data_IF_625994982026
#
_entry.id   IF_625994982026
#
_cell.length_a   1.000
_cell.length_b   1.000
_cell.length_c   1.000
_cell.angle_alpha   90.00
_cell.angle_beta   90.00
_cell.angle_gamma   90.00
#
_symmetry.space_group_name_H-M   'P 1'
#
loop_
_entity.id
_entity.type
_entity.pdbx_description
1 polymer ?
#
# COMPACT_ATOMS: atom_id res chain seq x y z
N UNK A 1 11.62 -15.97 -6.99
CA UNK A 1 9.98 -16.36 -7.05
C UNK A 1 9.39 -17.01 -6.62
N UNK A 2 8.68 -16.60 -5.36
CA UNK A 2 7.98 -17.59 -4.54
C UNK A 2 6.74 -17.81 -5.23
N UNK A 3 6.32 -19.02 -4.71
CA UNK A 3 5.21 -19.68 -5.01
C UNK A 3 3.70 -19.06 -4.54
N UNK A 4 2.85 -18.08 -4.88
CA UNK A 4 2.08 -17.68 -4.03
C UNK A 4 0.91 -18.26 -5.35
N UNK A 5 -0.17 -18.79 -4.39
CA UNK A 5 -1.26 -18.82 -5.69
C UNK A 5 -2.76 -17.98 -5.93
N UNK A 6 -3.78 -18.14 -6.10
CA UNK A 6 -5.22 -17.03 -6.06
C UNK A 6 -5.48 -17.24 -5.07
N UNK A 7 -5.64 -18.62 -4.58
CA UNK A 7 -6.82 -19.48 -4.14
C UNK A 7 -6.33 -18.93 -2.27
N UNK A 8 -4.61 -18.69 -1.99
CA UNK A 8 -3.91 -18.09 -1.01
C UNK A 8 -4.19 -16.42 -0.02
N UNK A 9 -4.88 -16.16 -1.62
CA UNK A 9 -5.14 -14.39 -1.73
C UNK A 9 -7.18 -14.28 -1.55
N UNK A 10 -7.71 -15.36 -1.79
CA UNK A 10 -9.16 -15.30 -1.24
C UNK A 10 -9.29 -15.81 -0.46
N UNK A 11 -8.73 -16.60 0.91
CA UNK A 11 -8.95 -16.38 1.91
C UNK A 11 -9.16 -15.17 2.89
N UNK A 12 -8.66 -13.82 2.27
CA UNK A 12 -8.82 -12.39 2.52
C UNK A 12 -9.44 -11.22 1.92
N UNK A 13 -9.77 -12.04 0.45
CA UNK A 13 -10.37 -11.12 -0.17
C UNK A 13 -11.61 -11.72 -0.91
N UNK A 14 -12.71 -11.62 -0.80
CA UNK A 14 -13.77 -12.78 -1.11
C UNK A 14 -14.00 -12.60 -3.40
N UNK A 15 -13.91 -11.13 -3.42
CA UNK A 15 -14.03 -10.92 -4.70
C UNK A 15 -12.75 -10.76 -5.94
N UNK A 16 -12.31 -11.50 -6.55
CA UNK A 16 -11.24 -11.75 -7.94
C UNK A 16 -10.92 -10.49 -8.13
N UNK A 17 -11.76 -9.90 -8.73
CA UNK A 17 -11.98 -8.50 -9.20
C UNK A 17 -10.81 -7.22 -7.95
N UNK A 18 -11.67 -7.22 -6.88
CA UNK A 18 -10.89 -6.96 -6.16
C UNK A 18 -9.55 -7.01 -5.02
N UNK A 19 -9.56 -8.08 -5.37
CA UNK A 19 -8.17 -8.91 -5.76
C UNK A 19 -7.15 -8.43 -6.44
N UNK A 20 -7.37 -8.62 -7.52
CA UNK A 20 -6.68 -7.79 -8.45
C UNK A 20 -6.38 -5.93 -8.77
N UNK A 21 -7.41 -5.29 -8.42
CA UNK A 21 -7.38 -3.82 -8.08
C UNK A 21 -6.38 -3.58 -6.97
N UNK A 22 -6.95 -4.64 -5.68
CA UNK A 22 -6.05 -4.00 -4.49
C UNK A 22 -4.63 -4.29 -4.62
N UNK A 23 -3.80 -5.37 -5.62
CA UNK A 23 -2.84 -5.76 -5.55
C UNK A 23 -2.42 -4.78 -7.00
N UNK A 24 -2.86 -4.41 -7.73
CA UNK A 24 -2.10 -3.33 -8.50
C UNK A 24 -2.09 -2.24 -7.66
N UNK A 25 -2.40 -1.55 -7.08
CA UNK A 25 -2.65 -0.59 -6.61
C UNK A 25 -1.37 -0.67 -4.83
N UNK A 26 -1.22 -1.86 -4.33
CA UNK A 26 0.49 -1.80 -3.49
C UNK A 26 1.05 -1.76 -4.57
N UNK A 27 1.21 -3.16 -5.43
CA UNK A 27 2.02 -3.15 -6.33
C UNK A 27 2.91 -1.98 -6.57
N UNK A 28 1.67 -0.42 -6.79
CA UNK A 28 2.48 0.70 -7.20
C UNK A 28 2.95 1.46 -6.17
N UNK A 29 2.80 0.99 -5.10
CA UNK A 29 3.03 2.16 -3.89
C UNK A 29 4.05 1.20 -3.54
N UNK A 30 4.66 0.21 -3.74
CA UNK A 30 5.74 -0.52 -3.72
C UNK A 30 6.55 0.01 -4.80
N UNK A 31 6.48 0.16 -5.85
CA UNK A 31 7.16 0.29 -7.04
C UNK A 31 7.80 2.06 -7.44
N UNK A 32 6.82 2.72 -7.17
CA UNK A 32 6.80 4.14 -7.27
C UNK A 32 6.26 5.31 -6.14
N UNK A 33 5.73 4.54 -5.20
CA UNK A 33 5.34 5.04 -4.36
C UNK A 33 6.27 5.24 -3.24
N UNK A 34 7.37 4.36 -3.17
CA UNK A 34 8.32 4.52 -2.20
C UNK A 34 8.03 4.14 -0.55
N UNK A 35 6.86 3.34 -0.93
CA UNK A 35 6.38 2.39 0.67
C UNK A 35 6.88 1.35 0.64
N UNK A 36 7.91 0.95 1.92
CA UNK A 36 8.40 -0.23 2.33
C UNK A 36 7.03 -1.15 2.25
N UNK A 37 7.88 -2.68 1.66
CA UNK A 37 7.09 -3.89 2.39
C UNK A 37 6.96 -4.06 3.64
N UNK A 38 5.76 -4.44 3.97
CA UNK A 38 5.63 -5.46 5.32
C UNK A 38 6.21 -6.62 5.26
N UNK A 39 6.39 -7.47 4.03
CA UNK A 39 7.13 -8.78 4.09
C UNK A 39 8.17 -8.21 3.38
N UNK A 40 9.82 -9.38 3.95
CA UNK A 40 11.09 -9.15 3.54
C UNK A 40 11.21 -9.63 1.79
N UNK A 41 11.72 -8.72 1.36
CA UNK A 41 11.98 -9.00 -0.56
C UNK A 41 12.89 -10.03 -0.32
N UNK A 42 12.03 -11.43 -1.42
CA UNK A 42 12.85 -12.34 -1.83
C UNK A 42 13.12 -12.75 -3.27
N UNK A 43 13.48 -11.67 -3.53
CA UNK A 43 13.84 -11.14 -5.26
C UNK A 43 12.69 -11.27 -6.14
N UNK A 44 11.58 -11.32 -4.97
CA UNK A 44 10.38 -10.79 -6.01
C UNK A 44 9.98 -9.57 -6.58
N UNK A 45 9.08 -10.05 -7.24
CA UNK A 45 8.71 -8.43 -8.50
C UNK A 45 7.59 -7.55 -7.17
N UNK A 46 7.60 -6.38 -7.13
CA UNK A 46 6.55 -6.15 -6.56
C UNK A 46 5.14 -6.16 -6.77
N UNK A 47 4.88 -6.62 -7.41
CA UNK A 47 3.10 -7.31 -7.74
C UNK A 47 2.98 -8.76 -6.86
N UNK A 48 4.06 -9.65 -6.96
CA UNK A 48 4.56 -11.13 -5.72
C UNK A 48 4.43 -10.58 -4.70
N UNK A 49 5.34 -9.60 -4.39
CA UNK A 49 5.39 -9.32 -2.41
C UNK A 49 3.40 -8.31 -2.59
N UNK A 50 3.26 -7.99 -2.92
CA UNK A 50 1.36 -7.24 -3.07
C UNK A 50 0.86 -8.29 -2.72
N UNK A 51 1.33 -9.71 -3.36
CA UNK A 51 -0.10 -10.89 -3.27
C UNK A 51 0.40 -11.48 -2.23
N UNK A 52 1.78 -11.49 -1.79
CA UNK A 52 2.28 -12.07 -0.55
C UNK A 52 1.95 -11.31 0.44
N UNK A 53 1.71 -10.02 0.67
CA UNK A 53 1.21 -9.25 1.86
C UNK A 53 -0.70 -10.03 1.68
N UNK A 54 -1.30 -9.62 0.66
CA UNK A 54 -2.34 -9.97 0.63
C UNK A 54 -2.68 -11.15 1.04
N UNK A 55 -2.11 -12.46 1.12
CA UNK A 55 -2.10 -13.68 1.46
C UNK A 55 -1.63 -13.63 2.97
N UNK A 56 -1.11 -13.06 3.01
CA UNK A 56 -0.67 -12.77 4.89
C UNK A 56 -1.73 -11.99 5.71
N UNK A 57 -2.74 -11.47 4.95
CA UNK A 57 -3.70 -10.50 5.85
C UNK A 57 -3.43 -9.43 5.93
N UNK A 58 -2.05 -8.46 5.55
CA UNK A 58 -1.34 -7.88 6.42
C UNK A 58 -2.50 -6.25 5.14
N UNK A 59 -2.50 -6.39 3.91
CA UNK A 59 -3.08 -5.37 3.36
C UNK A 59 -4.57 -5.46 2.78
N UNK A 60 -5.26 -4.84 3.13
CA UNK A 60 -6.68 -4.71 3.48
C UNK A 60 -6.81 -2.88 2.04
N UNK A 61 -8.26 -3.25 1.69
CA UNK A 61 -8.92 -1.66 1.39
C UNK A 61 -8.65 -0.25 2.38
N UNK A 62 -8.83 -0.81 3.96
CA UNK A 62 -9.06 0.11 4.47
C UNK A 62 -7.27 0.27 4.92
N UNK A 63 -6.56 -0.53 4.79
CA UNK A 63 -4.81 -0.10 5.53
C UNK A 63 -4.44 0.75 4.47
N UNK A 64 -4.81 0.47 2.90
CA UNK A 64 -4.30 0.89 1.84
C UNK A 64 -4.95 3.08 1.73
N UNK A 65 -6.10 2.81 2.25
CA UNK A 65 -6.61 4.10 2.05
C UNK A 65 -6.09 4.95 3.45
N UNK A 66 -5.83 4.37 4.55
CA UNK A 66 -5.04 5.02 5.61
C UNK A 66 -3.82 5.37 5.23
N UNK A 67 -3.01 4.60 4.62
CA UNK A 67 -1.89 5.11 4.34
C UNK A 67 -1.61 6.24 2.86
N UNK A 68 -2.41 6.23 2.30
CA UNK A 68 -2.78 7.74 1.43
C UNK A 68 -3.36 8.71 2.11
N UNK A 69 -3.84 8.49 2.97
CA UNK A 69 -4.41 9.84 4.17
C UNK A 69 -3.25 10.96 4.49
N UNK A 70 -1.70 9.77 5.36
CA UNK A 70 -1.19 10.61 6.09
C UNK A 70 -0.09 11.34 4.88
N UNK A 71 0.15 10.95 3.79
CA UNK A 71 0.95 11.91 2.79
C UNK A 71 0.57 12.92 2.33
N UNK A 72 -0.76 13.75 2.54
CA UNK A 72 -0.98 15.06 2.40
C UNK A 72 -1.10 15.69 3.64
N UNK A 73 0.28 16.15 4.08
CA UNK A 73 0.27 17.41 4.94
C UNK A 73 -0.65 18.33 4.61
N UNK A 74 -1.53 18.69 4.53
CA UNK A 74 -2.74 19.96 4.37
C UNK A 74 -1.43 21.06 3.74
N UNK A 75 -1.43 21.68 2.75
CA UNK A 75 -0.59 22.38 2.22
C UNK A 75 -1.05 23.41 3.13
N UNK A 76 -2.44 24.00 3.41
CA UNK A 76 -2.58 24.87 4.42
C UNK A 76 -2.03 25.05 6.11
N UNK A 77 -1.40 23.76 6.71
CA UNK A 77 -0.70 24.14 7.78
C UNK A 77 0.80 24.81 7.62
N UNK A 78 1.33 24.41 6.52
CA UNK A 78 2.38 25.57 5.81
C UNK A 78 2.27 26.74 5.86
N UNK A 79 1.46 27.35 5.55
CA UNK A 79 0.73 29.18 5.53
C UNK A 79 0.54 29.81 6.76
N UNK A 80 0.23 28.82 7.75
CA UNK A 80 -0.16 29.45 8.97
C UNK A 80 1.12 29.40 9.91
N UNK A 81 2.42 28.92 9.50
CA UNK A 81 3.44 28.90 10.45
C UNK A 81 4.23 30.02 9.93
N UNK A 82 4.29 30.77 8.56
CA UNK A 82 4.52 31.68 7.55
C UNK A 82 3.50 33.06 8.34
N UNK A 83 2.72 33.10 8.42
CA UNK A 83 2.03 33.84 9.07
C UNK A 83 1.81 34.21 10.44
N UNK A 84 2.48 33.60 11.19
CA UNK A 84 2.75 33.34 12.84
C UNK A 84 4.62 33.97 13.06
N UNK A 85 4.94 34.34 12.29
CA UNK A 85 6.60 34.61 12.38
C UNK A 85 6.36 36.16 12.91
N UNK A 86 6.81 36.71 14.18
CA UNK A 86 6.89 37.70 14.55
C UNK A 86 8.17 38.24 14.05
N UNK A 87 8.58 39.67 13.09
CA UNK A 87 9.35 40.34 12.44
C UNK A 87 10.33 40.83 14.18
#
# INVERSE_FOLDING_TARGET
MARVTVEDCLDHVDNRFELVMLATKRSRQLATGGKEPKLAWENDKPTVVALREIAAGLMSYDVIAQDDIVEEEPLFAAFEEEANEPL
#
